data_IF_633386114838
#
_entry.id   IF_633386114838
#
_cell.length_a   1.000
_cell.length_b   1.000
_cell.length_c   1.000
_cell.angle_alpha   90.00
_cell.angle_beta   90.00
_cell.angle_gamma   90.00
#
_symmetry.space_group_name_H-M   'P 1'
#
loop_
_entity.id
_entity.type
_entity.pdbx_description
1 polymer ?
#
# COMPACT_ATOMS: atom_id res chain seq x y z
N UNK A 1 20.84 -8.77 -6.83
CA UNK A 1 21.62 -8.08 -6.41
C UNK A 1 21.50 -6.33 -6.16
N UNK A 2 20.90 -5.99 -6.66
CA UNK A 2 20.21 -4.17 -6.11
C UNK A 2 19.65 -4.31 -5.17
N UNK A 3 18.67 -5.31 -4.41
CA UNK A 3 17.73 -5.06 -3.46
C UNK A 3 18.97 -5.15 -1.83
N UNK A 4 20.33 -5.84 -2.10
CA UNK A 4 20.97 -5.47 -0.80
C UNK A 4 21.71 -3.95 -0.08
N UNK A 5 22.21 -3.55 -1.65
CA UNK A 5 22.25 -1.73 -1.73
C UNK A 5 22.31 -0.77 -1.30
N UNK A 6 20.07 -0.41 -1.59
CA UNK A 6 19.44 0.62 -1.22
C UNK A 6 19.14 1.04 0.29
N UNK A 7 19.38 1.65 0.70
CA UNK A 7 18.82 1.65 2.09
C UNK A 7 17.30 2.25 2.33
N UNK A 8 16.44 1.11 3.17
CA UNK A 8 14.90 1.16 2.98
C UNK A 8 14.60 2.36 2.58
N UNK A 9 14.77 3.74 2.71
CA UNK A 9 13.97 4.81 2.88
C UNK A 9 14.51 5.47 1.45
N UNK A 10 15.51 5.06 0.47
CA UNK A 10 15.76 5.34 -1.35
C UNK A 10 15.22 4.19 -1.22
N UNK A 11 14.96 3.07 -1.25
CA UNK A 11 13.60 2.24 -1.93
C UNK A 11 12.11 2.78 -1.82
N UNK A 12 11.99 3.08 -0.95
CA UNK A 12 10.68 3.16 -0.23
C UNK A 12 10.68 4.65 -1.26
N UNK A 13 11.17 5.55 -1.12
CA UNK A 13 11.16 6.78 -1.86
C UNK A 13 10.92 6.79 -3.56
N UNK A 14 12.07 5.67 -3.72
CA UNK A 14 12.00 5.68 -5.27
C UNK A 14 10.78 4.83 -6.26
N UNK A 15 10.14 3.60 -5.24
CA UNK A 15 9.40 3.20 -5.43
C UNK A 15 7.88 4.00 -5.58
N UNK A 16 7.97 4.92 -4.47
CA UNK A 16 6.88 5.91 -3.98
C UNK A 16 6.82 6.76 -5.43
N UNK A 17 7.80 7.72 -5.69
CA UNK A 17 8.05 8.70 -7.07
C UNK A 17 7.29 7.54 -7.98
N UNK A 18 8.27 6.63 -8.32
CA UNK A 18 7.88 6.09 -9.65
C UNK A 18 5.84 5.69 -9.83
N UNK A 19 5.53 5.30 -8.82
CA UNK A 19 4.12 5.31 -8.84
C UNK A 19 3.19 6.63 -8.66
N UNK A 20 3.84 7.86 -8.60
CA UNK A 20 3.38 8.92 -8.08
C UNK A 20 3.21 9.29 -9.87
N UNK A 21 4.22 8.95 -10.76
CA UNK A 21 4.43 9.03 -11.88
C UNK A 21 3.70 8.80 -12.72
N UNK A 22 3.29 7.96 -12.64
CA UNK A 22 2.19 6.88 -13.06
C UNK A 22 0.50 6.92 -12.86
N UNK A 23 0.96 7.68 -11.36
CA UNK A 23 -0.64 8.30 -11.20
C UNK A 23 -0.59 9.65 -12.25
N UNK A 24 0.05 10.21 -12.18
CA UNK A 24 -0.02 11.54 -13.34
C UNK A 24 -0.19 11.49 -14.14
N UNK A 25 0.58 10.69 -15.04
CA UNK A 25 0.56 10.17 -16.38
C UNK A 25 -1.05 9.11 -16.60
N UNK A 26 -1.80 8.55 -15.19
CA UNK A 26 -3.09 7.95 -15.30
C UNK A 26 -3.66 9.42 -15.47
N UNK A 27 -3.70 10.13 -14.64
CA UNK A 27 -4.83 11.61 -14.34
C UNK A 27 -4.61 12.28 -15.98
N UNK A 28 -3.69 12.53 -16.57
CA UNK A 28 -3.33 13.20 -17.80
C UNK A 28 -4.38 12.11 -19.07
N UNK A 29 -3.73 11.58 -18.75
CA UNK A 29 -4.38 10.78 -20.07
C UNK A 29 -5.33 9.75 -20.15
N UNK A 30 -6.43 9.19 -18.97
CA UNK A 30 -7.50 8.57 -18.98
C UNK A 30 -8.76 9.24 -18.43
N UNK A 31 -8.31 10.40 -17.26
CA UNK A 31 -9.44 10.95 -16.59
C UNK A 31 -10.11 11.86 -17.77
N UNK A 32 -11.49 11.82 -17.93
CA UNK A 32 -12.27 12.60 -18.79
C UNK A 32 -12.73 13.37 -18.10
N UNK A 33 -13.60 12.88 -16.53
CA UNK A 33 -14.52 13.86 -16.05
C UNK A 33 -13.90 13.68 -14.84
N UNK A 34 -12.82 14.76 -13.83
CA UNK A 34 -12.41 14.81 -13.11
C UNK A 34 -13.13 14.87 -11.52
N UNK A 35 -14.54 15.10 -11.48
CA UNK A 35 -15.40 15.35 -10.26
C UNK A 35 -15.27 14.47 -9.58
N UNK A 36 -15.87 12.78 -10.97
CA UNK A 36 -16.42 11.25 -10.46
C UNK A 36 -14.76 11.30 -10.05
N UNK A 37 -13.74 11.00 -10.88
CA UNK A 37 -12.18 10.80 -10.28
C UNK A 37 -11.57 11.29 -9.47
N UNK A 38 -12.22 12.41 -8.75
CA UNK A 38 -11.61 12.86 -7.57
C UNK A 38 -11.13 11.60 -6.63
N UNK A 39 -12.57 10.98 -6.13
CA UNK A 39 -12.22 10.40 -4.93
C UNK A 39 -11.10 9.01 -5.14
N UNK A 40 -10.96 8.81 -6.28
CA UNK A 40 -10.00 7.32 -6.76
C UNK A 40 -9.03 7.97 -6.68
N UNK A 41 -8.38 9.56 -7.03
CA UNK A 41 -7.38 9.90 -7.40
C UNK A 41 -6.59 10.23 -5.74
N UNK A 42 -7.34 10.88 -4.94
CA UNK A 42 -7.61 10.83 -3.70
C UNK A 42 -7.19 9.56 -2.99
N UNK A 43 -8.01 8.54 -2.82
CA UNK A 43 -7.84 6.95 -2.68
C UNK A 43 -6.51 6.79 -3.29
N UNK A 44 -5.97 6.80 -4.03
CA UNK A 44 -4.99 6.34 -4.96
C UNK A 44 -3.75 7.08 -4.28
N UNK A 45 -3.44 8.48 -3.69
CA UNK A 45 -2.40 9.32 -3.25
C UNK A 45 -2.28 8.73 -1.58
N UNK A 46 -3.15 8.38 -1.11
CA UNK A 46 -3.33 7.56 0.48
C UNK A 46 -2.83 6.37 0.08
N UNK A 47 -3.16 5.59 -0.58
CA UNK A 47 -1.84 4.53 -0.94
C UNK A 47 -0.88 4.35 -1.31
N UNK A 48 -0.30 5.25 -1.90
CA UNK A 48 1.27 5.96 -2.40
C UNK A 48 1.63 6.24 -0.91
N UNK A 49 0.98 6.86 0.29
CA UNK A 49 1.61 7.23 1.39
C UNK A 49 1.57 5.84 2.64
N UNK A 50 0.93 4.94 2.71
CA UNK A 50 0.58 3.73 3.46
C UNK A 50 1.43 2.70 2.22
N UNK A 51 2.13 2.78 1.37
CA UNK A 51 2.69 1.81 0.06
C UNK A 51 4.57 2.56 0.76
N UNK A 52 4.63 3.69 1.04
CA UNK A 52 6.02 4.56 1.19
C UNK A 52 6.33 3.69 2.83
N UNK A 53 5.17 3.66 3.85
CA UNK A 53 5.96 3.83 4.99
C UNK A 53 5.43 1.98 4.83
N UNK A 54 4.90 1.24 4.39
CA UNK A 54 4.90 -0.23 4.43
C UNK A 54 6.00 -0.85 3.56
N UNK A 55 6.83 -0.26 2.43
CA UNK A 55 8.34 -0.22 1.63
C UNK A 55 9.14 -0.24 2.76
N UNK A 56 9.24 0.76 3.15
CA UNK A 56 10.41 1.34 4.36
C UNK A 56 10.67 0.36 5.57
N UNK A 57 9.33 0.22 5.87
CA UNK A 57 9.35 -0.92 6.83
C UNK A 57 9.67 -2.43 6.93
N UNK A 58 9.00 -2.82 5.82
CA UNK A 58 9.39 -3.84 5.89
C UNK A 58 10.65 -4.63 5.03
N UNK A 59 11.54 -3.37 3.94
CA UNK A 59 12.39 -3.43 3.92
C UNK A 59 13.95 -3.64 5.17
N UNK A 60 13.87 -2.99 6.46
CA UNK A 60 13.91 -3.53 7.35
C UNK A 60 13.96 -4.93 7.81
N UNK A 61 12.61 -5.72 7.65
CA UNK A 61 12.49 -6.35 9.22
C UNK A 61 12.34 -7.87 8.04
N UNK A 62 12.55 -7.77 6.54
CA UNK A 62 12.03 -8.75 5.63
C UNK A 62 13.55 -9.55 5.19
N UNK A 63 13.33 -10.86 5.46
CA UNK A 63 14.90 -11.25 4.95
C UNK A 63 14.73 -11.47 3.32
N UNK A 64 16.22 -11.00 2.82
CA UNK A 64 16.67 -10.42 1.39
C UNK A 64 16.02 -12.19 0.29
N UNK A 65 16.17 -12.99 1.03
CA UNK A 65 16.82 -14.30 0.06
C UNK A 65 15.48 -14.84 0.05
N UNK A 66 14.08 -14.65 0.21
CA UNK A 66 13.41 -14.91 -0.30
C UNK A 66 12.86 -14.81 -1.22
N UNK A 67 12.58 -15.24 -2.87
CA UNK A 67 11.93 -15.30 -4.19
C UNK A 67 10.87 -14.58 -3.74
N UNK A 68 10.09 -15.47 -3.14
CA UNK A 68 8.59 -15.30 -3.20
C UNK A 68 8.59 -13.97 -2.40
N UNK A 69 8.84 -13.38 -2.05
CA UNK A 69 8.53 -11.99 -1.65
C UNK A 69 8.94 -11.15 -2.86
N UNK A 70 9.81 -11.44 -3.47
CA UNK A 70 9.99 -10.54 -4.84
C UNK A 70 8.52 -10.27 -5.68
N UNK A 71 8.41 -11.69 -6.19
CA UNK A 71 7.57 -11.81 -6.73
C UNK A 71 6.19 -11.42 -6.46
N UNK A 72 5.73 -11.41 -4.72
CA UNK A 72 4.44 -10.57 -4.25
C UNK A 72 4.83 -9.18 -4.36
N UNK A 73 5.87 -8.32 -4.22
CA UNK A 73 6.50 -6.69 -4.34
C UNK A 73 6.23 -6.54 -5.72
N UNK A 74 6.71 -7.43 -6.93
CA UNK A 74 6.18 -7.08 -8.38
C UNK A 74 4.40 -7.26 -8.59
N UNK A 75 3.89 -8.02 -7.81
CA UNK A 75 2.53 -8.22 -8.46
C UNK A 75 1.32 -7.57 -7.52
N UNK A 76 2.29 -7.19 -6.18
CA UNK A 76 1.79 -5.67 -5.57
C UNK A 76 1.78 -4.61 -6.60
N UNK A 77 3.14 -4.17 -7.16
CA UNK A 77 3.34 -2.61 -7.25
C UNK A 77 2.32 -2.79 -9.49
N UNK A 78 2.20 -3.84 -9.76
CA UNK A 78 1.71 -4.22 -11.07
C UNK A 78 0.09 -3.70 -10.58
N UNK A 79 -0.23 -4.26 -9.40
CA UNK A 79 -1.99 -3.91 -9.17
C UNK A 79 -2.02 -2.46 -8.89
N UNK A 80 -0.87 -1.73 -7.70
CA UNK A 80 -0.60 0.06 -8.20
C UNK A 80 -0.70 0.64 -9.43
N UNK A 81 -0.07 0.70 -10.29
CA UNK A 81 0.44 0.75 -11.70
C UNK A 81 -1.01 0.62 -12.39
N UNK A 82 -2.19 -0.38 -12.31
CA UNK A 82 -2.86 -0.40 -13.33
C UNK A 82 -4.39 0.26 -12.28
N UNK A 83 -4.35 -0.27 -11.19
CA UNK A 83 -5.05 0.97 -10.28
C UNK A 83 -4.91 2.54 -10.71
N UNK A 84 -3.71 3.41 -11.23
CA UNK A 84 -3.61 4.62 -11.50
C UNK A 84 -3.88 4.48 -13.42
N UNK A 85 -3.98 3.90 -13.98
CA UNK A 85 -4.58 3.19 -15.24
C UNK A 85 -6.06 3.45 -15.55
N UNK A 86 -6.40 3.33 -14.57
CA UNK A 86 -8.05 3.34 -13.76
C UNK A 86 -8.53 4.27 -13.47
N UNK A 87 -8.07 5.26 -12.94
CA UNK A 87 -8.72 6.78 -12.70
C UNK A 87 -10.06 7.02 -12.89
N UNK A 88 -10.21 6.38 -13.65
CA UNK A 88 -11.78 7.28 -14.48
C UNK A 88 -12.83 5.86 -14.51
N UNK A 89 -12.56 4.44 -14.18
CA UNK A 89 -13.04 3.49 -13.94
C UNK A 89 -13.22 3.11 -12.63
N UNK A 90 -14.28 3.27 -11.51
CA UNK A 90 -14.28 2.72 -10.38
C UNK A 90 -14.20 0.95 -10.62
N UNK A 91 -15.07 0.36 -11.31
CA UNK A 91 -14.94 -0.77 -11.22
C UNK A 91 -14.04 -1.76 -11.45
N UNK A 92 -13.26 -0.72 -12.41
CA UNK A 92 -12.21 -2.01 -12.36
C UNK A 92 -10.48 -1.29 -11.28
N UNK A 93 -10.98 -0.33 -11.25
CA UNK A 93 -10.19 -0.04 -10.00
C UNK A 93 -10.58 -0.68 -8.53
N UNK A 94 -11.66 -0.70 -8.41
CA UNK A 94 -12.18 -1.81 -7.39
C UNK A 94 -11.47 -2.93 -7.21
N UNK A 95 -11.63 -3.14 -8.55
CA UNK A 95 -11.19 -4.97 -8.94
C UNK A 95 -9.10 -5.16 -8.79
N UNK A 96 -8.75 -4.07 -8.75
CA UNK A 96 -7.48 -3.81 -8.76
C UNK A 96 -7.21 -3.58 -7.28
N UNK A 97 -7.82 -3.02 -6.65
CA UNK A 97 -7.63 -2.46 -5.44
C UNK A 97 -7.97 -4.13 -4.25
N UNK A 98 -8.86 -4.85 -4.40
CA UNK A 98 -9.11 -5.97 -4.43
C UNK A 98 -8.21 -7.39 -4.16
N UNK A 99 -7.72 -6.90 -5.41
CA UNK A 99 -6.57 -7.80 -5.65
C UNK A 99 -5.00 -7.74 -5.09
N UNK A 100 -4.90 -6.31 -4.99
CA UNK A 100 -3.70 -5.81 -3.98
C UNK A 100 -3.96 -6.50 -2.73
N UNK A 101 -4.66 -5.82 -2.15
CA UNK A 101 -5.37 -6.44 -0.73
C UNK A 101 -5.23 -8.05 -0.30
N UNK A 102 -5.68 -9.00 -1.33
CA UNK A 102 -5.72 -10.62 -1.22
C UNK A 102 -4.29 -10.92 -1.58
N UNK A 103 -3.29 -9.85 -2.78
CA UNK A 103 -1.80 -10.36 -2.92
C UNK A 103 -1.28 -10.18 -1.11
N UNK A 104 -1.44 -8.76 -0.82
CA UNK A 104 -0.52 -8.30 0.13
C UNK A 104 -1.22 -9.67 1.84
N UNK A 105 -2.45 -9.70 1.73
CA UNK A 105 -2.31 -10.45 2.61
C UNK A 105 -1.94 -11.85 2.77
N UNK A 106 -1.67 -12.79 1.67
CA UNK A 106 -0.69 -13.68 1.36
C UNK A 106 0.48 -13.48 1.70
N UNK A 107 0.97 -12.80 0.90
CA UNK A 107 2.51 -12.27 1.43
C UNK A 107 2.64 -11.97 2.61
N UNK A 108 2.06 -11.18 3.99
CA UNK A 108 2.25 -11.11 4.88
C UNK A 108 1.79 -12.74 5.82
N UNK A 109 0.66 -13.47 4.95
CA UNK A 109 0.95 -14.48 5.68
C UNK A 109 2.14 -15.13 5.56
N UNK A 110 2.93 -15.67 4.38
CA UNK A 110 3.61 -16.38 4.12
C UNK A 110 4.98 -15.78 4.78
N UNK A 111 4.77 -14.48 5.39
CA UNK A 111 6.23 -14.06 6.55
C UNK A 111 5.54 -14.37 7.83
N UNK A 112 4.80 -15.01 8.58
CA UNK A 112 4.65 -15.45 9.68
C UNK A 112 5.20 -16.75 9.65
N UNK A 113 6.13 -16.56 11.21
CA UNK A 113 7.07 -17.41 11.76
C UNK A 113 8.43 -17.34 10.49
N UNK A 114 8.56 -16.71 9.34
CA UNK A 114 9.71 -16.52 8.92
C UNK A 114 10.52 -15.35 9.54
N UNK A 115 9.60 -14.14 10.29
CA UNK A 115 9.89 -12.92 10.89
C UNK A 115 9.87 -12.90 12.27
N UNK A 116 10.73 -12.82 13.16
CA UNK A 116 10.82 -12.13 14.53
C UNK A 116 9.53 -11.46 15.57
N UNK A 117 8.61 -11.10 14.49
CA UNK A 117 7.45 -10.18 14.26
C UNK A 117 6.44 -10.67 14.42
N UNK A 118 5.45 -11.72 14.64
CA UNK A 118 4.38 -12.40 14.65
C UNK A 118 3.24 -11.43 14.87
N UNK A 119 3.33 -11.01 15.89
CA UNK A 119 1.98 -9.80 16.35
C UNK A 119 1.75 -8.77 15.25
N UNK A 120 2.78 -8.15 15.14
CA UNK A 120 3.06 -6.97 14.01
C UNK A 120 2.44 -7.64 12.16
N UNK A 121 2.85 -8.92 12.07
CA UNK A 121 2.63 -9.49 10.67
C UNK A 121 0.83 -10.12 10.86
N UNK A 122 0.33 -10.47 11.97
CA UNK A 122 -0.74 -10.87 12.76
C UNK A 122 -1.95 -9.40 11.75
N UNK A 123 -1.21 -8.29 12.92
CA UNK A 123 -2.07 -6.86 12.73
C UNK A 123 -2.16 -6.24 11.34
N UNK A 124 -1.04 -6.73 10.25
CA UNK A 124 -1.24 -6.52 8.90
C UNK A 124 -2.19 -7.20 8.56
N UNK A 125 -1.95 -8.25 8.65
CA UNK A 125 -2.78 -8.96 7.73
C UNK A 125 -4.69 -8.54 8.10
N UNK A 126 -4.78 -8.61 9.37
CA UNK A 126 -6.08 -8.04 9.85
C UNK A 126 -6.27 -6.62 9.35
N UNK A 127 -5.36 -5.64 8.66
CA UNK A 127 -5.48 -4.51 8.12
C UNK A 127 -5.53 -4.91 6.83
N UNK A 128 -4.89 -5.72 5.97
CA UNK A 128 -5.23 -6.12 4.64
C UNK A 128 -6.51 -6.47 4.37
N UNK A 129 -7.21 -7.99 5.07
CA UNK A 129 -7.92 -8.21 5.22
C UNK A 129 -9.46 -6.95 5.15
N UNK A 130 -9.53 -6.47 6.04
CA UNK A 130 -10.04 -5.41 5.99
C UNK A 130 -10.59 -4.34 4.86
N UNK A 131 -9.29 -4.35 4.26
CA UNK A 131 -9.41 -3.70 3.05
C UNK A 131 -9.83 -4.19 1.59
N UNK A 132 -9.93 -5.55 1.46
CA UNK A 132 -10.31 -6.69 0.67
C UNK A 132 -12.09 -6.54 0.93
N UNK A 133 -12.22 -6.55 1.79
CA UNK A 133 -13.65 -6.31 2.82
C UNK A 133 -14.14 -5.08 2.46
N UNK A 134 -13.62 -3.99 2.16
CA UNK A 134 -13.88 -2.61 2.00
C UNK A 134 -13.86 -2.54 0.39
N UNK A 135 -12.96 -2.77 -0.03
CA UNK A 135 -12.75 -2.69 -1.65
C UNK A 135 -13.88 -3.72 -2.39
N UNK A 136 -14.14 -4.48 -1.78
CA UNK A 136 -15.03 -5.50 -2.44
C UNK A 136 -16.66 -5.29 -2.16
N UNK A 137 -16.75 -4.54 -1.11
CA UNK A 137 -18.00 -3.55 -0.70
C UNK A 137 -18.21 -2.17 -1.73
N UNK A 138 -17.38 -2.08 -1.94
CA UNK A 138 -17.36 -0.62 -3.19
C UNK A 138 -17.24 -1.01 -4.34
N UNK A 139 -16.62 -2.53 -4.98
CA UNK A 139 -16.82 -3.13 -6.20
C UNK A 139 -18.69 -3.61 -6.46
N UNK A 140 -19.07 -3.84 -5.53
CA UNK A 140 -20.28 -4.33 -5.09
C UNK A 140 -21.40 -2.91 -5.65
N UNK A 141 -20.78 -1.69 -4.80
CA UNK A 141 -21.75 -0.83 -4.88
C UNK A 141 -21.59 -0.14 -6.27
N UNK A 142 -20.31 -0.41 -7.34
CA UNK A 142 -19.90 0.05 -8.51
C UNK A 142 -20.53 -1.14 -9.35
N UNK A 143 -21.36 -2.13 -9.21
CA UNK A 143 -21.72 -3.23 -10.14
C UNK A 143 -23.28 -2.77 -9.86
N UNK A 144 -24.13 -2.52 -8.83
CA UNK A 144 -25.25 -2.32 -8.47
C UNK A 144 -25.67 -0.70 -9.05
N UNK A 145 -24.43 -0.06 -9.95
CA UNK A 145 -24.86 1.29 -10.42
C UNK A 145 -24.40 2.68 -9.49
N UNK A 146 -23.71 2.29 -8.67
CA UNK A 146 -23.34 3.69 -7.35
C UNK A 146 -21.89 3.42 -7.67
N UNK A 147 -21.02 4.16 -8.84
CA UNK A 147 -19.93 4.04 -8.65
C UNK A 147 -18.98 5.30 -7.87
N UNK A 148 -20.02 6.28 -7.88
CA UNK A 148 -19.18 7.93 -7.57
C UNK A 148 -19.17 7.13 -5.86
N UNK A 149 -20.12 7.17 -5.49
CA UNK A 149 -20.25 6.95 -4.20
C UNK A 149 -19.63 5.88 -3.27
N UNK A 150 -19.35 4.63 -4.03
CA UNK A 150 -18.76 3.74 -3.40
C UNK A 150 -17.31 4.48 -3.16
N UNK A 151 -17.06 5.19 -4.39
CA UNK A 151 -15.68 5.60 -4.30
C UNK A 151 -15.42 6.17 -3.18
N UNK A 152 -16.43 7.39 -2.92
CA UNK A 152 -16.15 8.49 -1.69
C UNK A 152 -15.69 7.76 -0.53
N UNK A 153 -16.98 6.62 -0.88
CA UNK A 153 -17.51 6.11 1.08
C UNK A 153 -16.23 5.23 1.19
N UNK A 154 -15.43 4.25 0.13
CA UNK A 154 -14.71 3.97 0.08
C UNK A 154 -13.54 4.87 0.49
N UNK A 155 -12.95 6.08 -0.35
CA UNK A 155 -11.73 6.87 0.03
C UNK A 155 -11.80 7.34 1.45
N UNK A 156 -12.84 7.42 1.67
CA UNK A 156 -13.38 8.05 3.36
C UNK A 156 -13.05 7.05 4.13
N UNK A 157 -12.99 6.06 4.48
CA UNK A 157 -13.21 4.77 5.05
C UNK A 157 -11.46 4.74 4.93
N UNK A 158 -10.78 4.83 3.99
CA UNK A 158 -9.46 4.00 3.79
C UNK A 158 -8.77 5.41 4.38
N UNK A 159 -9.11 6.99 4.29
CA UNK A 159 -8.55 7.98 5.01
C UNK A 159 -8.28 8.09 6.41
N UNK A 160 -9.73 7.43 7.11
CA UNK A 160 -9.84 7.43 8.61
C UNK A 160 -9.03 6.04 8.86
N UNK A 161 -8.80 4.64 7.75
CA UNK A 161 -7.94 3.83 8.30
C UNK A 161 -6.13 4.10 8.42
N UNK A 162 -6.11 5.07 7.60
CA UNK A 162 -4.71 5.38 7.28
C UNK A 162 -4.49 6.39 8.64
N UNK A 163 -5.14 7.11 8.98
CA UNK A 163 -5.46 8.47 10.29
C UNK A 163 -4.70 7.62 11.77
N UNK A 164 -5.82 6.36 11.85
CA UNK A 164 -5.82 6.18 12.48
C UNK A 164 -4.51 4.63 12.96
N UNK A 165 -4.41 4.02 11.97
CA UNK A 165 -2.79 3.41 11.66
C UNK A 165 -1.29 3.96 11.66
N UNK A 166 -1.69 5.28 11.50
CA UNK A 166 -0.28 6.09 11.26
C UNK A 166 -0.32 7.06 13.32
N UNK A 167 -1.37 7.57 13.45
CA UNK A 167 -1.81 8.54 14.49
C UNK A 167 -1.92 7.73 15.77
N UNK A 168 -2.95 7.13 15.96
CA UNK A 168 -3.48 7.06 17.00
C UNK A 168 -3.14 5.57 17.17
N UNK A 169 -2.79 4.39 16.22
CA UNK A 169 -1.68 3.14 16.92
C UNK A 169 -0.59 2.79 15.64
N UNK A 170 0.32 3.04 16.47
CA UNK A 170 0.93 3.32 14.80
C UNK A 170 1.75 2.18 14.58
N UNK A 171 1.25 1.59 13.52
CA UNK A 171 1.92 0.55 12.59
C UNK A 171 2.96 -0.17 12.84
N UNK A 172 4.10 0.99 12.49
CA UNK A 172 5.30 1.28 12.24
C UNK A 172 6.21 1.44 13.31
N UNK A 173 5.51 1.77 14.54
CA UNK A 173 6.27 2.25 15.89
C UNK A 173 7.87 1.29 16.04
N UNK A 174 7.97 0.16 15.29
CA UNK A 174 9.16 -0.29 15.56
C UNK A 174 10.17 0.34 14.79
N UNK A 175 9.65 0.81 13.58
CA UNK A 175 11.05 1.28 12.78
C UNK A 175 11.81 2.86 13.79
N UNK A 176 10.83 3.15 14.14
CA UNK A 176 11.62 4.63 14.80
C UNK A 176 12.42 4.19 15.96
N UNK A 177 12.32 2.70 16.55
CA UNK A 177 12.55 2.50 18.06
C UNK A 177 14.88 1.82 17.23
N UNK A 178 14.00 1.11 16.39
CA UNK A 178 15.72 0.53 15.11
C UNK A 178 16.38 1.54 14.68
N UNK A 179 15.70 2.61 14.07
CA UNK A 179 16.97 3.98 13.41
C UNK A 179 17.25 4.70 14.40
N UNK A 180 16.72 4.93 15.51
CA UNK A 180 16.95 5.83 16.72
C UNK A 180 18.36 4.85 17.44
N UNK A 181 18.26 3.57 17.44
CA UNK A 181 19.36 2.75 18.03
C UNK A 181 20.31 2.67 17.00
N UNK A 182 20.53 2.05 15.74
CA UNK A 182 21.39 2.69 14.93
C UNK A 182 21.75 3.79 14.67
N UNK A 183 21.14 5.02 14.87
CA UNK A 183 21.97 6.40 14.80
C UNK A 183 22.34 6.73 16.25
N UNK A 184 21.87 6.30 17.40
CA UNK A 184 22.93 6.94 18.63
C UNK A 184 24.26 5.38 18.22
N UNK A 185 23.99 4.33 17.78
CA UNK A 185 25.61 3.52 17.22
C UNK A 185 26.40 3.65 16.33
N UNK A 186 25.68 5.04 15.49
CA UNK A 186 27.22 5.67 14.79
C UNK A 186 27.36 6.45 15.17
N UNK A 187 27.45 7.34 16.12
CA UNK A 187 27.83 8.93 17.00
C UNK A 187 28.82 8.11 17.97
N UNK A 188 28.69 6.87 18.62
CA UNK A 188 29.62 6.68 19.43
C UNK A 188 30.77 5.49 18.71
N UNK A 189 31.12 5.72 17.49
CA UNK A 189 32.31 4.86 16.32
C UNK A 189 32.89 5.89 15.95
#
# INVERSE_FOLDING_TARGET
MLNALLHPNKKAFLATVAFAVFGILGWLTKVTDPLSSAPLLLYYLLLLVNTYFSIRFFAVITPVEKISQHTADILLGLCILLMSMNLNNALWFFMWATLLFMLATVKYALLLGAIPHPRLLKRKILVDLSGIVASAFALLGALFGYPSASAWVYTFLYLLANIYLMIVNPLYRLLDNIEESRRNANIDG
#
